data_IF_025627494382
#
_entry.id   IF_025627494382
#
_cell.length_a   1.000
_cell.length_b   1.000
_cell.length_c   1.000
_cell.angle_alpha   90.00
_cell.angle_beta   90.00
_cell.angle_gamma   90.00
#
_symmetry.space_group_name_H-M   'P 1'
#
loop_
_entity.id
_entity.type
_entity.pdbx_description
1 polymer ?
#
# COMPACT_ATOMS: atom_id res chain seq x y z
N UNK A 1 -33.42 -1.38 1.09
CA UNK A 1 -32.43 -0.34 1.39
C UNK A 1 -31.75 -1.22 0.28
N UNK A 2 -31.26 0.05 -0.33
CA UNK A 2 -30.60 -0.14 -1.72
C UNK A 2 -28.86 0.18 -1.06
N UNK A 3 -28.05 -1.00 -1.60
CA UNK A 3 -26.57 -0.15 -1.14
C UNK A 3 -26.09 0.98 -2.46
N UNK A 4 -25.47 1.87 -2.05
CA UNK A 4 -25.44 2.88 -2.69
C UNK A 4 -23.68 3.05 -2.92
N UNK A 5 -23.04 2.88 -4.00
CA UNK A 5 -21.48 3.46 -3.43
C UNK A 5 -21.88 5.12 -4.09
N UNK A 6 -20.97 5.76 -3.09
CA UNK A 6 -20.69 7.54 -2.91
C UNK A 6 -20.10 7.75 -4.50
N UNK A 7 -21.11 8.75 -5.19
CA UNK A 7 -20.09 9.45 -5.99
C UNK A 7 -18.81 9.32 -6.18
N UNK A 8 -18.10 9.14 -7.12
CA UNK A 8 -16.35 9.71 -7.41
C UNK A 8 -16.02 10.73 -6.26
N UNK A 9 -17.09 11.99 -7.26
CA UNK A 9 -16.48 13.44 -6.19
C UNK A 9 -16.08 13.35 -4.63
N UNK A 10 -17.24 12.87 -3.89
CA UNK A 10 -17.39 12.56 -2.71
C UNK A 10 -15.88 11.69 -2.53
N UNK A 11 -16.10 10.55 -2.78
CA UNK A 11 -14.58 9.78 -2.51
C UNK A 11 -13.70 10.56 -2.48
N UNK A 12 -13.28 11.64 -3.55
CA UNK A 12 -11.89 12.29 -3.96
C UNK A 12 -12.12 12.84 -2.57
N UNK A 13 -12.41 13.43 -1.85
CA UNK A 13 -11.87 14.16 -0.43
C UNK A 13 -11.79 13.36 0.55
N UNK A 14 -11.64 12.78 0.42
CA UNK A 14 -11.67 10.89 1.25
C UNK A 14 -9.79 10.62 0.94
N UNK A 15 -9.29 9.73 2.24
CA UNK A 15 -7.93 9.04 1.85
C UNK A 15 -8.25 7.20 2.47
N UNK A 16 -7.54 6.69 1.74
CA UNK A 16 -7.26 5.56 2.56
C UNK A 16 -6.14 4.95 2.59
N UNK A 17 -5.68 4.54 3.82
CA UNK A 17 -4.67 4.96 4.36
C UNK A 17 -4.41 2.81 4.41
N UNK A 18 -3.49 2.13 3.71
CA UNK A 18 -3.63 0.46 3.96
C UNK A 18 -2.28 0.42 3.97
N UNK A 19 -2.28 -0.71 5.72
CA UNK A 19 -0.94 -0.97 6.07
C UNK A 19 -0.74 -2.36 5.85
N UNK A 20 -0.08 -2.78 4.92
CA UNK A 20 0.67 -4.52 4.33
C UNK A 20 1.41 -5.11 5.47
N UNK A 21 1.49 -5.77 6.28
CA UNK A 21 2.14 -6.75 6.77
C UNK A 21 2.44 -7.78 6.67
N UNK A 22 2.51 -8.27 5.48
CA UNK A 22 2.57 -9.73 4.82
C UNK A 22 3.37 -9.51 3.49
N UNK A 23 4.19 -10.47 3.19
CA UNK A 23 5.11 -10.30 1.73
C UNK A 23 4.61 -12.01 1.08
N UNK A 24 5.32 -12.62 0.69
CA UNK A 24 6.04 -14.57 0.03
C UNK A 24 5.21 -14.96 1.10
N UNK A 25 5.71 -14.40 2.36
CA UNK A 25 4.74 -15.53 3.43
C UNK A 25 4.06 -15.73 3.76
N UNK A 26 2.78 -14.45 3.32
CA UNK A 26 1.51 -14.86 2.88
C UNK A 26 1.12 -14.07 1.85
N UNK A 27 0.73 -15.06 0.55
CA UNK A 27 1.27 -14.28 -0.17
C UNK A 27 -1.06 -13.42 -0.52
N UNK A 28 -1.92 -14.32 0.04
CA UNK A 28 -2.95 -13.59 -0.31
C UNK A 28 -3.11 -13.05 0.66
N UNK A 29 -3.05 -12.25 1.51
CA UNK A 29 -3.30 -11.43 2.16
C UNK A 29 -1.95 -10.66 1.99
N UNK A 30 -0.80 -10.41 1.43
CA UNK A 30 -0.03 -9.15 0.60
C UNK A 30 -0.99 -8.64 -0.73
N UNK A 31 -1.52 -9.90 -1.75
CA UNK A 31 -2.19 -9.33 -2.12
C UNK A 31 -3.88 -8.79 -2.02
N UNK A 32 -4.22 -8.92 -1.06
CA UNK A 32 -5.37 -8.37 -0.88
C UNK A 32 -5.12 -6.95 -0.44
N UNK A 33 -4.01 -6.49 0.58
CA UNK A 33 -3.79 -4.65 0.36
C UNK A 33 -3.35 -4.17 -0.81
N UNK A 34 -3.51 -4.93 -1.80
CA UNK A 34 -2.44 -4.11 -2.97
C UNK A 34 -4.06 -4.05 -3.85
N UNK A 35 -4.84 -5.20 -3.90
CA UNK A 35 -5.84 -5.11 -4.34
C UNK A 35 -6.78 -4.23 -4.36
N UNK A 36 -6.74 -3.77 -2.98
CA UNK A 36 -7.60 -2.68 -2.36
C UNK A 36 -7.18 -1.25 -2.53
N UNK A 37 -5.82 -1.49 -2.71
CA UNK A 37 -4.81 -0.03 -2.35
C UNK A 37 -5.58 0.50 -4.13
N UNK A 38 -5.45 -0.66 -5.30
CA UNK A 38 -5.30 0.10 -6.48
C UNK A 38 -7.01 -0.20 -6.82
N UNK A 39 -7.84 -0.77 -6.03
CA UNK A 39 -9.12 -0.10 -6.38
C UNK A 39 -9.61 1.32 -5.69
N UNK A 40 -8.76 1.40 -4.53
CA UNK A 40 -9.07 3.03 -4.35
C UNK A 40 -8.54 4.06 -5.31
N UNK A 41 -7.62 4.00 -5.55
CA UNK A 41 -6.46 4.60 -6.81
C UNK A 41 -7.38 4.72 -7.68
N UNK A 42 -7.76 3.70 -8.31
CA UNK A 42 -9.01 3.99 -9.87
C UNK A 42 -10.45 4.48 -9.17
N UNK A 43 -11.21 4.81 -8.09
CA UNK A 43 -12.12 5.22 -7.57
C UNK A 43 -11.70 6.94 -7.36
N UNK A 44 -10.63 7.19 -7.13
CA UNK A 44 -10.23 8.45 -7.16
C UNK A 44 -9.85 8.91 -5.79
N UNK A 45 -9.99 8.16 -4.91
CA UNK A 45 -9.12 8.22 -3.60
C UNK A 45 -7.80 8.40 -3.06
N UNK A 46 -7.48 8.89 -2.33
CA UNK A 46 -5.82 9.66 -2.05
C UNK A 46 -5.63 8.16 -1.40
N UNK A 47 -4.81 7.54 -1.41
CA UNK A 47 -4.35 5.87 -1.11
C UNK A 47 -2.94 6.21 -0.56
N UNK A 48 -2.37 5.82 0.55
CA UNK A 48 -1.13 5.44 1.45
C UNK A 48 -1.20 4.30 1.42
N UNK A 49 0.01 3.52 0.80
CA UNK A 49 0.64 2.41 1.18
C UNK A 49 1.84 2.33 2.00
N UNK A 50 1.35 1.05 3.74
CA UNK A 50 2.54 1.30 4.16
C UNK A 50 3.11 -0.30 4.39
N UNK A 51 4.51 -0.60 3.76
CA UNK A 51 5.08 -1.97 3.77
C UNK A 51 5.70 -2.00 5.10
N UNK A 52 4.77 -2.96 5.89
CA UNK A 52 5.45 -3.37 6.91
C UNK A 52 5.66 -4.92 7.05
N UNK A 53 6.66 -5.33 8.21
CA UNK A 53 7.07 -6.98 8.47
C UNK A 53 7.35 -7.41 6.79
N UNK A 54 6.81 -8.63 6.63
CA UNK A 54 7.44 -9.06 5.01
C UNK A 54 7.23 -8.26 3.88
N UNK A 55 5.76 -7.43 3.82
CA UNK A 55 5.59 -6.56 2.54
C UNK A 55 6.92 -5.67 2.75
N UNK A 56 7.56 -5.44 3.22
CA UNK A 56 8.87 -3.81 3.31
C UNK A 56 9.59 -4.68 2.19
N UNK A 57 9.71 -6.02 1.61
CA UNK A 57 10.64 -6.08 0.63
C UNK A 57 9.95 -5.72 -0.92
N UNK A 58 8.66 -5.32 -1.09
CA UNK A 58 8.05 -4.99 -2.18
C UNK A 58 8.26 -3.78 -2.47
N UNK A 59 8.90 -2.84 -1.67
CA UNK A 59 9.76 -1.68 -1.57
C UNK A 59 10.81 -1.88 -2.79
N UNK A 60 11.66 -3.17 -3.12
CA UNK A 60 13.10 -3.33 -3.67
C UNK A 60 12.51 -3.18 -5.45
N UNK A 61 13.31 -3.08 -6.15
CA UNK A 61 13.30 -3.99 -7.62
C UNK A 61 13.33 -5.27 -7.64
N UNK A 62 12.30 -5.61 -8.15
CA UNK A 62 12.05 -7.30 -8.94
C UNK A 62 10.82 -7.96 -7.78
N UNK A 63 11.07 -7.08 -6.64
CA UNK A 63 10.49 -8.23 -5.29
C UNK A 63 8.90 -8.80 -5.45
N UNK A 64 8.23 -7.56 -6.18
CA UNK A 64 7.01 -7.63 -6.27
C UNK A 64 6.46 -8.86 -7.45
N UNK A 65 7.15 -9.36 -8.37
CA UNK A 65 7.42 -9.88 -9.23
C UNK A 65 7.48 -11.47 -8.76
N UNK A 66 8.21 -11.77 -7.52
CA UNK A 66 8.02 -12.84 -7.01
C UNK A 66 6.39 -13.21 -6.36
N UNK A 67 5.99 -12.49 -6.21
CA UNK A 67 5.06 -12.84 -5.77
C UNK A 67 3.89 -13.95 -6.63
N UNK A 68 3.30 -14.68 -6.32
CA UNK A 68 2.72 -16.14 -7.41
C UNK A 68 1.20 -16.35 -6.50
N UNK A 69 0.13 -15.91 -7.34
CA UNK A 69 -0.92 -16.47 -6.68
C UNK A 69 -1.85 -16.68 -7.50
N UNK A 70 -3.02 -17.63 -7.76
CA UNK A 70 -3.75 -17.68 -8.82
C UNK A 70 -5.36 -16.84 -8.44
N UNK A 71 -5.67 -16.53 -9.57
CA UNK A 71 -6.96 -15.58 -9.61
C UNK A 71 -6.53 -13.93 -8.97
N UNK A 72 -5.16 -13.42 -9.50
CA UNK A 72 -4.96 -12.53 -9.07
C UNK A 72 -4.44 -11.67 -10.41
N UNK A 73 -4.41 -10.42 -9.90
CA UNK A 73 -3.62 -9.41 -10.83
C UNK A 73 -2.36 -9.32 -10.69
N UNK A 74 -1.05 -9.27 -11.70
CA UNK A 74 0.01 -9.35 -11.15
C UNK A 74 0.30 -8.91 -10.36
N UNK A 75 0.98 -8.48 -8.84
CA UNK A 75 1.47 -7.67 -7.99
C UNK A 75 1.96 -6.49 -7.93
N UNK A 76 2.89 -6.68 -8.99
CA UNK A 76 3.83 -5.50 -10.29
C UNK A 76 2.56 -4.45 -10.76
N UNK A 77 1.89 -5.10 -11.11
CA UNK A 77 0.70 -3.86 -11.75
C UNK A 77 -0.22 -3.11 -10.56
N UNK A 78 -0.05 -3.85 -9.76
CA UNK A 78 -1.09 -3.28 -8.59
C UNK A 78 0.38 -2.27 -7.40
N UNK A 79 0.86 -2.71 -7.46
CA UNK A 79 1.82 -2.02 -7.10
C UNK A 79 2.59 -0.38 -8.02
N UNK A 80 2.43 -0.71 -9.05
CA UNK A 80 2.86 0.38 -10.11
C UNK A 80 1.53 1.24 -9.98
N UNK A 81 0.31 0.90 -10.10
CA UNK A 81 -0.95 1.93 -9.96
C UNK A 81 -0.52 2.66 -8.81
N UNK A 82 -0.28 2.02 -7.79
CA UNK A 82 -0.04 2.60 -6.61
C UNK A 82 1.30 4.14 -6.14
N UNK A 83 1.79 3.55 -6.81
CA UNK A 83 3.07 4.31 -7.11
C UNK A 83 2.79 5.66 -8.03
N UNK A 84 2.03 5.73 -8.99
CA UNK A 84 1.96 6.20 -9.93
C UNK A 84 0.95 7.19 -9.41
N UNK A 85 -0.24 7.25 -8.75
CA UNK A 85 -0.97 8.05 -8.18
C UNK A 85 -1.19 8.21 -6.29
N UNK A 86 -0.58 7.12 -5.94
CA UNK A 86 -0.36 7.26 -4.67
C UNK A 86 0.59 7.19 -3.98
N UNK A 87 1.05 6.95 -2.68
CA UNK A 87 1.77 7.60 -1.57
C UNK A 87 2.36 5.74 -1.41
N UNK A 88 3.36 5.11 -1.35
CA UNK A 88 4.08 3.93 -0.52
C UNK A 88 5.39 4.31 0.13
N UNK A 89 5.24 3.52 1.27
CA UNK A 89 6.00 4.12 2.27
C UNK A 89 6.78 2.46 2.79
N UNK A 90 7.97 2.26 2.57
CA UNK A 90 8.55 1.60 3.67
C UNK A 90 8.57 1.54 5.09
N UNK A 91 8.45 1.10 6.40
CA UNK A 91 8.22 1.25 7.70
C UNK A 91 9.92 1.37 7.90
N UNK A 92 10.32 2.63 8.61
CA UNK A 92 11.59 2.96 8.96
C UNK A 92 12.44 1.40 9.70
N UNK A 93 11.30 0.89 10.95
CA UNK A 93 11.67 -0.23 11.77
C UNK A 93 11.97 -1.31 10.99
N UNK A 94 10.63 -1.58 9.74
CA UNK A 94 11.04 -2.68 9.21
C UNK A 94 12.26 -3.12 8.40
N UNK A 95 12.36 -1.88 7.44
CA UNK A 95 13.78 -1.37 6.49
C UNK A 95 14.81 -1.99 7.39
N UNK A 96 15.40 -1.31 8.64
CA UNK A 96 16.70 -1.33 9.16
C UNK A 96 16.54 -2.68 9.66
N UNK A 97 15.82 -3.92 10.15
CA UNK A 97 15.75 -4.93 10.66
C UNK A 97 15.85 -5.86 9.37
N UNK A 98 16.10 -5.38 8.19
CA UNK A 98 16.01 -6.14 6.85
C UNK A 98 17.56 -5.42 5.60
N UNK A 99 18.20 -4.51 6.64
CA UNK A 99 18.94 -3.37 6.14
C UNK A 99 18.81 -3.05 4.99
N UNK A 100 17.47 -2.44 4.40
CA UNK A 100 17.24 -1.98 3.69
C UNK A 100 17.59 -0.66 3.67
N UNK A 101 17.78 0.42 2.75
CA UNK A 101 18.33 2.03 2.65
C UNK A 101 17.09 2.83 1.90
N UNK A 102 17.34 4.01 1.49
CA UNK A 102 17.25 5.14 1.09
C UNK A 102 17.38 4.76 -0.93
N UNK A 103 18.42 3.94 -0.72
CA UNK A 103 19.41 3.80 -2.01
C UNK A 103 19.04 2.20 -2.62
N UNK A 104 17.88 1.19 -2.07
CA UNK A 104 17.52 0.18 -2.16
C UNK A 104 15.81 0.14 -2.60
N UNK A 105 15.64 1.28 -2.25
CA UNK A 105 14.29 1.20 -3.04
C UNK A 105 13.86 1.72 -3.77
N UNK A 106 12.42 1.34 -4.93
CA UNK A 106 11.90 1.58 -5.99
C UNK A 106 12.22 3.64 -6.09
N UNK A 107 12.27 4.12 -7.11
CA UNK A 107 11.75 5.49 -7.29
C UNK A 107 10.76 5.91 -7.03
N UNK A 108 10.60 6.35 -5.95
CA UNK A 108 9.42 7.45 -5.53
C UNK A 108 8.77 6.28 -3.99
N UNK A 109 9.40 5.88 -3.55
CA UNK A 109 9.37 4.98 -2.49
C UNK A 109 9.66 5.92 -1.44
N UNK A 110 9.17 5.91 -0.25
CA UNK A 110 8.96 6.40 0.93
C UNK A 110 9.97 5.37 2.29
N UNK A 111 10.43 6.39 2.94
CA UNK A 111 10.93 5.80 4.16
C UNK A 111 10.76 6.76 5.48
N UNK A 112 9.12 6.01 6.27
CA UNK A 112 9.06 6.75 7.42
C UNK A 112 8.27 5.75 8.73
N UNK A 113 8.28 6.57 9.66
CA UNK A 113 8.32 5.71 10.64
C UNK A 113 6.26 5.90 11.14
N UNK A 114 6.28 5.38 12.08
CA UNK A 114 5.13 5.14 13.27
C UNK A 114 4.40 6.62 13.36
N UNK A 115 4.89 7.41 13.55
CA UNK A 115 4.50 8.64 13.90
C UNK A 115 4.06 9.46 12.21
N UNK A 116 4.29 9.43 11.52
CA UNK A 116 3.87 9.26 9.92
C UNK A 116 2.39 8.81 9.63
N UNK A 117 2.47 7.36 9.89
CA UNK A 117 1.54 6.36 9.67
C UNK A 117 0.64 7.08 10.72
N UNK A 118 0.75 6.96 11.87
CA UNK A 118 -0.47 7.86 12.55
C UNK A 118 -0.84 9.56 12.12
N UNK A 119 -0.69 10.41 11.76
CA UNK A 119 -0.89 11.32 11.34
C UNK A 119 -1.69 11.43 9.95
N UNK A 120 -0.95 10.66 8.97
CA UNK A 120 -2.05 10.23 7.70
C UNK A 120 -3.60 9.26 8.27
N UNK A 121 -3.54 8.29 9.21
CA UNK A 121 -4.63 7.40 9.71
C UNK A 121 -5.92 8.52 10.56
N UNK A 122 -5.04 9.15 11.20
CA UNK A 122 -5.74 9.99 11.96
C UNK A 122 -6.59 11.55 11.25
N UNK A 123 -6.18 11.42 10.19
CA UNK A 123 -6.21 12.85 9.44
C UNK A 123 -7.94 13.11 8.89
N UNK A 124 -8.75 13.78 8.83
CA UNK A 124 -9.73 14.23 9.03
C UNK A 124 -10.48 13.16 7.66
N UNK A 125 -11.27 12.86 7.32
CA UNK A 125 -11.46 11.91 6.03
C UNK A 125 -10.71 10.81 5.89
N UNK A 126 -9.88 10.71 6.75
CA UNK A 126 -9.18 9.35 6.13
C UNK A 126 -9.77 8.03 6.70
N UNK A 127 -9.16 7.02 6.52
CA UNK A 127 -9.78 5.45 6.73
C UNK A 127 -8.73 4.88 6.75
N UNK A 128 -8.43 3.87 7.60
CA UNK A 128 -7.03 3.12 7.79
C UNK A 128 -7.78 1.29 8.16
N UNK A 129 -6.77 0.81 6.87
CA UNK A 129 -7.14 -0.84 7.24
C UNK A 129 -5.63 -1.26 7.13
N UNK A 130 -6.11 -2.64 7.77
CA UNK A 130 -4.74 -3.16 8.22
C UNK A 130 -4.58 -4.84 7.25
N UNK A 131 -3.86 -5.20 6.54
CA UNK A 131 -3.98 -6.54 6.42
C UNK A 131 -2.67 -7.46 6.69
#
# INVERSE_FOLDING_TARGET
MTDTVPPRAALRQRSLVVKATSGLDRPEAANQAFTVAAAAVAAGVEVSVWLTGEAAWFGLPGRAAELELEHAAPLPDLLDAVLAAGTLTVCTQCAARRGITADDVLPGVRIAGAAVFVEEALREGAQALVY
#
